data_IF_557984151286
#
_entry.id   IF_557984151286
#
_cell.length_a   1.000
_cell.length_b   1.000
_cell.length_c   1.000
_cell.angle_alpha   90.00
_cell.angle_beta   90.00
_cell.angle_gamma   90.00
#
_symmetry.space_group_name_H-M   'P 1'
#
loop_
_entity.id
_entity.type
_entity.pdbx_description
1 polymer ?
#
# COMPACT_ATOMS: atom_id res chain seq x y z
N UNK A 1 -11.81 -5.47 -12.95
CA UNK A 1 -11.68 -5.75 -11.95
C UNK A 1 -11.00 -5.77 -11.40
N UNK A 2 -11.11 -5.76 -9.85
CA UNK A 2 -10.37 -4.83 -8.79
C UNK A 2 -9.13 -6.12 -8.36
N UNK A 3 -8.02 -5.92 -9.38
CA UNK A 3 -6.91 -6.60 -8.83
C UNK A 3 -6.18 -6.67 -7.26
N UNK A 4 -6.19 -7.36 -6.22
CA UNK A 4 -5.48 -7.10 -5.11
C UNK A 4 -4.40 -7.83 -4.94
N UNK A 5 -3.04 -6.77 -4.33
CA UNK A 5 -1.79 -7.57 -3.69
C UNK A 5 -1.70 -7.30 -2.63
N UNK A 6 -0.80 -8.25 -2.23
CA UNK A 6 -0.45 -8.28 -0.64
C UNK A 6 0.55 -7.63 -0.26
N UNK A 7 -0.09 -7.29 0.99
CA UNK A 7 1.07 -6.22 1.64
C UNK A 7 1.90 -6.41 1.59
N UNK A 8 2.94 -7.59 1.98
CA UNK A 8 4.21 -7.54 1.74
C UNK A 8 4.84 -6.85 0.06
N UNK A 9 3.89 -7.23 -0.77
CA UNK A 9 4.08 -6.91 -2.10
C UNK A 9 4.56 -5.19 -2.35
N UNK A 10 3.46 -4.57 -1.52
CA UNK A 10 3.32 -3.33 -1.70
C UNK A 10 4.70 -2.67 -0.87
N UNK A 11 4.92 -3.33 0.29
CA UNK A 11 6.73 -2.98 1.38
C UNK A 11 7.50 -2.90 0.28
N UNK A 12 7.69 -4.46 -0.70
CA UNK A 12 8.92 -4.85 -1.24
C UNK A 12 8.81 -3.58 -2.81
N UNK A 13 7.42 -2.90 -3.29
CA UNK A 13 7.47 -2.20 -4.38
C UNK A 13 8.17 -0.19 -3.66
N UNK A 14 8.07 -0.39 -2.12
CA UNK A 14 7.83 0.73 -1.91
C UNK A 14 9.99 0.62 -0.90
N UNK A 15 10.40 -0.42 -1.29
CA UNK A 15 12.00 -0.56 -0.45
C UNK A 15 11.61 0.09 1.24
N UNK A 16 11.34 -0.13 1.97
CA UNK A 16 10.43 0.28 3.16
C UNK A 16 10.34 -1.16 4.23
N UNK A 17 11.28 -0.41 5.43
CA UNK A 17 11.37 -1.03 6.81
C UNK A 17 9.74 -1.52 6.79
N UNK A 18 9.40 -2.66 7.69
CA UNK A 18 8.32 -3.26 8.05
C UNK A 18 7.60 -1.90 9.21
N UNK A 19 8.27 -1.85 10.07
CA UNK A 19 7.66 -0.79 11.13
C UNK A 19 7.82 0.62 10.61
N UNK A 20 7.85 1.16 9.66
CA UNK A 20 7.72 2.48 8.38
C UNK A 20 6.76 1.69 7.69
N UNK A 21 6.65 0.90 7.08
CA UNK A 21 5.44 0.63 6.13
C UNK A 21 3.84 0.22 7.19
N UNK A 22 4.01 -0.08 8.13
CA UNK A 22 2.94 -0.62 9.24
C UNK A 22 2.45 0.97 9.75
N UNK A 23 3.47 1.92 10.02
CA UNK A 23 3.50 3.36 10.33
C UNK A 23 2.62 3.96 9.14
N UNK A 24 2.91 3.50 8.18
CA UNK A 24 2.15 4.78 6.78
C UNK A 24 0.83 3.60 7.02
N UNK A 25 0.78 2.71 6.78
CA UNK A 25 -0.55 1.69 6.58
C UNK A 25 -1.34 2.54 8.17
N UNK A 26 -1.14 2.29 9.24
CA UNK A 26 -2.14 3.01 10.37
C UNK A 26 -2.41 4.49 9.98
N UNK A 27 -1.89 5.47 9.91
CA UNK A 27 -1.75 6.57 9.57
C UNK A 27 -2.16 7.49 8.57
N UNK A 28 -2.07 6.36 7.38
CA UNK A 28 -2.48 6.87 5.93
C UNK A 28 -2.26 8.37 5.74
N UNK A 29 -0.80 8.37 5.86
CA UNK A 29 -0.21 9.77 5.48
C UNK A 29 -0.17 9.87 4.46
N UNK A 30 -0.07 10.98 3.59
CA UNK A 30 -0.37 11.36 2.35
C UNK A 30 -1.15 10.63 1.54
N UNK A 31 -2.43 10.20 1.87
CA UNK A 31 -3.23 9.44 0.78
C UNK A 31 -3.36 7.84 0.50
N UNK A 32 -2.52 7.27 1.67
CA UNK A 32 -2.19 5.80 1.35
C UNK A 32 -3.56 4.96 1.08
N UNK A 33 -3.11 4.59 0.35
CA UNK A 33 -4.70 3.12 0.27
C UNK A 33 -5.04 2.63 0.93
N UNK A 34 -6.34 2.49 1.54
CA UNK A 34 -7.06 1.58 2.28
C UNK A 34 -6.90 0.37 2.22
N UNK A 35 -6.39 -0.02 3.55
CA UNK A 35 -5.86 -1.75 3.59
C UNK A 35 -7.52 -2.88 3.38
N UNK A 36 -7.57 -3.63 2.61
CA UNK A 36 -8.37 -4.73 2.52
C UNK A 36 -7.72 -5.94 3.15
N UNK A 37 -8.64 -6.46 4.44
CA UNK A 37 -8.68 -7.58 5.07
C UNK A 37 -9.40 -8.76 4.45
N UNK A 38 -8.96 -10.14 4.39
CA UNK A 38 -9.47 -11.01 4.02
C UNK A 38 -8.84 -12.36 4.38
N UNK A 39 -9.85 -12.84 5.57
CA UNK A 39 -9.34 -13.40 6.45
C UNK A 39 -8.54 -12.92 7.20
N UNK A 40 -7.40 -13.18 7.62
CA UNK A 40 -6.06 -12.99 8.26
C UNK A 40 -4.76 -12.16 7.98
N UNK A 41 -4.77 -11.84 6.21
CA UNK A 41 -4.29 -11.15 5.30
C UNK A 41 -4.89 -9.84 4.96
N UNK A 42 -3.23 -8.83 4.38
CA UNK A 42 -3.60 -7.82 4.64
C UNK A 42 -3.60 -7.56 2.96
N UNK A 43 -4.49 -7.20 2.27
CA UNK A 43 -4.44 -6.24 0.69
C UNK A 43 -4.46 -5.18 0.24
N UNK A 44 -3.85 -4.65 -0.78
CA UNK A 44 -4.36 -3.19 -1.50
C UNK A 44 -4.93 -3.49 -2.52
N UNK A 45 -5.48 -2.82 -2.93
CA UNK A 45 -6.27 -2.48 -4.88
C UNK A 45 -4.78 -2.22 -5.43
N UNK A 46 -4.65 -3.05 -6.50
CA UNK A 46 -3.34 -2.49 -7.11
C UNK A 46 -3.30 -1.37 -7.91
N UNK A 47 -4.09 -0.70 -8.70
CA UNK A 47 -4.99 0.81 -9.26
C UNK A 47 -4.82 1.74 -8.29
N UNK A 48 -5.28 1.57 -6.94
CA UNK A 48 -4.70 2.78 -5.98
C UNK A 48 -3.59 2.81 -5.55
N UNK A 49 -3.08 1.88 -5.45
CA UNK A 49 -1.24 1.97 -5.06
C UNK A 49 -0.57 2.36 -6.33
N UNK A 50 -0.36 1.69 -7.55
CA UNK A 50 0.36 2.45 -8.84
C UNK A 50 -0.40 4.06 -9.02
N UNK A 51 -1.63 4.54 -8.82
CA UNK A 51 -2.08 5.29 -8.89
C UNK A 51 -1.24 6.90 -7.78
N UNK A 52 -0.88 5.92 -6.36
CA UNK A 52 -0.51 6.83 -4.84
C UNK A 52 1.10 6.34 -5.56
N UNK A 53 1.69 5.65 -6.32
CA UNK A 53 2.86 5.56 -6.32
C UNK A 53 3.29 6.73 -7.26
N UNK A 54 2.52 6.42 -8.66
CA UNK A 54 2.57 7.82 -9.42
C UNK A 54 2.96 9.11 -9.10
N UNK A 55 1.84 9.37 -7.89
CA UNK A 55 1.95 11.01 -7.35
C UNK A 55 3.17 11.43 -6.62
N UNK A 56 3.82 10.40 -5.73
CA UNK A 56 4.92 10.15 -5.31
C UNK A 56 6.01 10.79 -6.14
N UNK A 57 6.14 10.33 -7.30
CA UNK A 57 7.14 9.83 -8.05
C UNK A 57 7.46 11.85 -8.74
N UNK A 58 6.26 12.22 -8.73
CA UNK A 58 6.35 13.68 -9.53
C UNK A 58 6.38 14.36 -8.48
N UNK A 59 7.06 14.46 -7.60
CA UNK A 59 7.57 14.92 -6.47
C UNK A 59 9.08 15.15 -6.73
#
# INVERSE_FOLDING_TARGET
MKQLIKSETVRGKLDMPQSTFERLVKLRTHDFPAPIYISRSRFFDAAEIEAWLATRSAG
#
